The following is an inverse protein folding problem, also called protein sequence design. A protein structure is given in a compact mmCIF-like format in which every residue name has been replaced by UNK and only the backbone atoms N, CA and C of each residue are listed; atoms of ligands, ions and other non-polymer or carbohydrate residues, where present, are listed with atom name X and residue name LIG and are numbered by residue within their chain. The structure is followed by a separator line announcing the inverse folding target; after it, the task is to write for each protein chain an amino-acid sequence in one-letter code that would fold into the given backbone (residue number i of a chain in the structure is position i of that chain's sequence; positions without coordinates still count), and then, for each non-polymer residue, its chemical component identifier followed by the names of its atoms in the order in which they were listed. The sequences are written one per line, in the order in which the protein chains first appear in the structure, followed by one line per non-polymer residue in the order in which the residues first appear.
data_IF_381207205768
#
_entry.id   IF_381207205768
#
_cell.length_a   1.000
_cell.length_b   1.000
_cell.length_c   1.000
_cell.angle_alpha   90.00
_cell.angle_beta   90.00
_cell.angle_gamma   90.00
#
_symmetry.space_group_name_H-M   'P 1'
#
loop_
_entity.id
_entity.type
_entity.pdbx_description
1 polymer ?
#
# COMPACT_ATOMS: atom_id res chain seq x y z
N UNK A 1 -43.95 15.34 -1.24
CA UNK A 1 -42.50 15.31 -1.28
C UNK A 1 -42.74 13.76 -2.22
N UNK A 2 -41.78 14.05 -3.25
CA UNK A 2 -41.98 12.53 -4.59
C UNK A 2 -40.92 11.88 -3.80
N UNK A 3 -40.97 10.98 -2.85
CA UNK A 3 -40.01 9.94 -2.48
C UNK A 3 -39.17 9.51 -3.80
N UNK A 4 -39.68 9.08 -4.72
CA UNK A 4 -39.42 8.20 -5.46
C UNK A 4 -38.53 8.60 -7.03
N UNK A 5 -38.28 9.94 -6.79
CA UNK A 5 -37.72 11.15 -7.28
C UNK A 5 -36.28 11.58 -7.01
N UNK A 6 -36.73 11.31 -5.21
CA UNK A 6 -34.94 11.60 -4.49
C UNK A 6 -34.44 10.01 -4.24
N UNK A 7 -35.49 8.90 -4.04
CA UNK A 7 -34.75 7.53 -4.48
C UNK A 7 -33.60 7.38 -5.64
N UNK A 8 -34.52 7.30 -7.20
CA UNK A 8 -34.12 7.36 -8.28
C UNK A 8 -32.95 8.11 -7.99
N UNK A 9 -32.79 9.63 -7.71
CA UNK A 9 -31.32 10.16 -8.07
C UNK A 9 -30.22 9.97 -6.99
N UNK A 10 -30.92 9.59 -5.96
CA UNK A 10 -29.25 8.48 -5.07
C UNK A 10 -28.37 7.82 -5.75
N UNK A 11 -29.76 6.58 -6.20
CA UNK A 11 -29.21 5.68 -6.88
C UNK A 11 -28.29 5.62 -7.83
N UNK A 12 -28.98 7.00 -8.75
CA UNK A 12 -27.44 7.59 -9.82
C UNK A 12 -26.56 7.94 -9.57
N UNK A 13 -26.54 8.97 -8.25
CA UNK A 13 -25.65 9.35 -8.05
C UNK A 13 -24.63 8.30 -7.12
N UNK A 14 -24.90 7.04 -6.74
CA UNK A 14 -24.36 5.86 -6.39
C UNK A 14 -24.00 5.42 -7.45
N UNK A 15 -24.55 5.47 -8.79
CA UNK A 15 -23.66 4.71 -9.49
C UNK A 15 -23.07 5.78 -10.20
N UNK A 16 -22.89 6.45 -10.36
CA UNK A 16 -21.71 7.71 -10.80
C UNK A 16 -20.56 7.18 -10.13
N UNK A 17 -20.60 7.57 -8.91
CA UNK A 17 -19.41 7.56 -7.95
C UNK A 17 -19.08 6.31 -8.26
N UNK A 18 -20.19 4.79 -8.14
CA UNK A 18 -19.33 3.47 -8.63
C UNK A 18 -18.25 3.92 -10.24
N UNK A 19 -18.70 4.56 -11.00
CA UNK A 19 -18.37 4.37 -12.47
C UNK A 19 -17.09 5.05 -12.30
N UNK A 20 -16.96 6.03 -11.57
CA UNK A 20 -15.59 6.82 -11.30
C UNK A 20 -14.87 6.38 -10.66
N UNK A 21 -14.79 5.73 -9.21
CA UNK A 21 -14.05 5.05 -8.39
C UNK A 21 -13.02 4.25 -8.96
N UNK A 22 -12.93 3.42 -9.98
CA UNK A 22 -11.81 2.29 -10.45
C UNK A 22 -11.74 2.76 -11.92
N UNK A 23 -11.76 4.13 -12.82
CA UNK A 23 -12.13 4.42 -13.77
C UNK A 23 -10.65 4.66 -14.26
N UNK A 24 -9.40 4.96 -13.71
CA UNK A 24 -8.47 4.82 -13.86
C UNK A 24 -7.50 3.03 -13.74
N UNK A 25 -8.01 2.90 -12.81
CA UNK A 25 -7.60 1.18 -13.04
C UNK A 25 -8.18 0.64 -14.29
N UNK A 26 -9.40 0.55 -14.56
CA UNK A 26 -9.41 0.01 -15.77
C UNK A 26 -8.98 0.82 -17.23
N UNK A 27 -8.80 1.68 -16.92
CA UNK A 27 -7.95 2.38 -18.38
C UNK A 27 -6.58 1.83 -18.22
N UNK A 28 -5.70 1.46 -17.24
CA UNK A 28 -4.43 0.93 -17.47
C UNK A 28 -4.59 -0.27 -16.95
N UNK A 29 -5.57 -0.66 -17.07
CA UNK A 29 -5.64 -2.61 -17.17
C UNK A 29 -6.22 -2.68 -18.65
N UNK A 30 -6.95 -1.90 -19.52
CA UNK A 30 -6.87 -1.96 -20.71
C UNK A 30 -5.75 -1.85 -21.64
N UNK A 31 -4.79 -0.48 -21.12
CA UNK A 31 -3.48 -0.40 -21.77
C UNK A 31 -2.32 -1.26 -21.49
N UNK A 32 -2.52 -2.27 -20.41
CA UNK A 32 -1.28 -3.78 -20.34
C UNK A 32 -0.44 -2.84 -19.31
N UNK A 33 -0.95 -1.81 -18.25
CA UNK A 33 -0.11 -1.26 -17.22
C UNK A 33 1.04 -2.61 -16.06
N UNK A 34 1.55 -2.20 -15.87
CA UNK A 34 1.89 -3.51 -14.92
C UNK A 34 1.62 -2.96 -13.47
N UNK A 35 1.19 -2.05 -13.24
CA UNK A 35 1.15 -1.20 -11.89
C UNK A 35 -0.25 -0.73 -12.13
N UNK A 36 -1.36 -0.69 -11.67
CA UNK A 36 -2.83 -0.44 -11.83
C UNK A 36 -3.15 0.77 -10.57
N UNK A 37 -2.71 0.99 -10.02
CA UNK A 37 -2.70 2.19 -8.95
C UNK A 37 -1.49 3.33 -8.63
N UNK A 38 -2.26 4.39 -8.35
CA UNK A 38 -1.09 5.81 -8.21
C UNK A 38 -1.88 6.30 -7.46
N UNK A 39 -0.88 7.70 -7.08
CA UNK A 39 -1.02 8.88 -6.07
C UNK A 39 -2.13 9.08 -6.26
N UNK A 40 -2.53 9.20 -7.81
CA UNK A 40 -3.74 9.77 -8.61
C UNK A 40 -5.09 8.62 -8.17
N UNK A 41 -4.78 7.42 -8.31
CA UNK A 41 -6.16 7.01 -7.94
C UNK A 41 -7.05 7.39 -7.72
N UNK A 42 -8.34 7.66 -7.32
CA UNK A 42 -9.65 7.92 -6.74
C UNK A 42 -9.92 6.93 -5.65
N UNK A 43 -10.06 5.58 -5.79
CA UNK A 43 -10.51 5.20 -4.55
C UNK A 43 -9.03 5.14 -3.67
N UNK A 44 -7.86 5.57 -3.70
CA UNK A 44 -7.01 5.56 -2.68
C UNK A 44 -6.94 7.06 -2.09
N UNK A 45 -7.79 8.24 -2.21
CA UNK A 45 -7.97 9.31 -1.92
C UNK A 45 -7.40 9.53 -0.17
N UNK A 46 -8.72 8.62 0.25
CA UNK A 46 -8.78 8.65 1.44
C UNK A 46 -7.45 8.09 2.50
N UNK A 47 -7.06 6.40 1.74
CA UNK A 47 -5.93 6.51 2.66
C UNK A 47 -4.93 6.92 2.35
N UNK A 48 -4.44 7.79 1.50
CA UNK A 48 -3.25 8.61 0.57
C UNK A 48 -3.21 9.47 2.12
N UNK A 49 -4.81 10.59 2.31
CA UNK A 49 -4.52 11.47 3.21
C UNK A 49 -4.39 11.20 4.59
N UNK A 50 -5.11 9.66 4.86
CA UNK A 50 -4.27 9.51 6.27
C UNK A 50 -2.90 9.05 6.43
N UNK A 51 -2.78 8.56 5.33
CA UNK A 51 -1.17 8.06 5.48
C UNK A 51 -0.19 9.44 6.13
N UNK A 52 -0.47 10.37 5.10
CA UNK A 52 0.13 11.86 4.96
C UNK A 52 0.20 12.24 6.40
N UNK A 53 -0.93 12.04 7.32
CA UNK A 53 -0.74 12.54 8.86
C UNK A 53 -0.43 11.48 9.92
N UNK A 54 0.49 10.49 9.13
CA UNK A 54 1.10 9.66 10.42
C UNK A 54 2.19 10.27 10.70
N UNK A 55 2.81 9.91 11.73
CA UNK A 55 4.84 9.79 11.79
C UNK A 55 4.95 8.37 11.39
N UNK A 56 6.33 8.53 11.12
CA UNK A 56 6.66 7.33 10.43
C UNK A 56 6.93 5.64 11.04
N UNK A 57 6.91 5.95 12.59
CA UNK A 57 6.71 5.07 13.29
C UNK A 57 5.59 4.02 13.10
N UNK A 58 4.23 4.31 12.90
CA UNK A 58 3.00 4.41 12.70
C UNK A 58 2.88 3.49 11.15
N UNK A 59 3.75 3.61 10.28
CA UNK A 59 3.57 3.78 9.00
C UNK A 59 3.93 2.27 8.94
N UNK A 60 5.75 2.29 9.56
CA UNK A 60 6.45 1.33 9.41
C UNK A 60 5.72 0.25 10.29
N UNK A 61 4.80 0.03 11.33
CA UNK A 61 4.04 -1.04 11.69
C UNK A 61 2.63 -1.17 11.08
N UNK A 62 1.71 -0.15 10.67
CA UNK A 62 0.85 -0.82 9.72
C UNK A 62 1.64 -1.11 8.31
N UNK A 63 2.99 -0.73 7.96
CA UNK A 63 3.09 -1.55 6.59
C UNK A 63 3.10 -3.44 6.82
N UNK A 64 4.83 -3.20 7.89
CA UNK A 64 4.94 -4.45 8.27
C UNK A 64 4.17 -5.30 8.28
N UNK A 65 2.94 -5.47 9.69
CA UNK A 65 1.89 -5.78 9.47
C UNK A 65 1.22 -6.18 8.74
N UNK A 66 0.47 -5.26 7.75
CA UNK A 66 -0.42 -5.47 6.56
C UNK A 66 0.19 -7.09 5.70
N UNK A 67 1.67 -6.28 5.34
CA UNK A 67 2.52 -7.03 4.71
C UNK A 67 2.51 -8.52 5.18
N UNK A 68 2.16 -9.07 6.14
CA UNK A 68 2.16 -10.42 6.85
C UNK A 68 1.13 -11.52 5.72
N UNK A 69 -0.28 -10.55 5.93
CA UNK A 69 -0.98 -11.50 5.29
C UNK A 69 -0.59 -11.37 3.60
N UNK A 70 0.15 -10.58 3.35
CA UNK A 70 0.61 -10.73 1.67
C UNK A 70 1.39 -11.69 1.31
N UNK A 71 2.45 -11.95 2.44
CA UNK A 71 3.55 -12.42 2.76
C UNK A 71 2.58 -14.02 2.91
N UNK A 72 1.03 -14.40 3.76
CA UNK A 72 1.02 -15.65 3.87
C UNK A 72 0.28 -15.99 2.23
N UNK A 73 -0.40 -15.06 1.33
CA UNK A 73 -0.80 -15.41 0.02
C UNK A 73 -0.25 -15.43 -0.64
N UNK A 74 1.28 -15.11 -0.72
CA UNK A 74 2.16 -15.83 -1.41
C UNK A 74 2.83 -16.77 -1.13
N UNK A 75 3.14 -17.17 0.24
CA UNK A 75 3.85 -18.85 0.40
C UNK A 75 3.11 -19.79 0.17
N UNK A 76 1.53 -19.18 0.39
CA UNK A 76 0.21 -20.64 0.23
C UNK A 76 0.58 -21.17 -1.45
N UNK A 77 1.59 -20.61 -2.23
CA UNK A 77 1.83 -20.94 -3.47
C UNK A 77 3.24 -21.12 -4.23
N UNK A 78 4.20 -20.35 -3.48
CA UNK A 78 5.67 -20.18 -3.63
C UNK A 78 6.04 -20.36 -1.89
N UNK A 79 5.96 -22.00 -1.37
CA UNK A 79 6.13 -22.34 0.10
C UNK A 79 8.04 -21.92 -0.16
N UNK A 80 8.89 -22.22 -1.10
CA UNK A 80 10.30 -22.38 -1.15
C UNK A 80 10.83 -21.12 -1.21
N UNK A 81 9.81 -20.20 -1.77
CA UNK A 81 10.88 -18.99 -2.08
C UNK A 81 10.70 -17.85 -1.17
N UNK A 82 11.93 -18.21 -0.34
CA UNK A 82 12.12 -17.12 1.18
C UNK A 82 12.31 -16.16 1.27
N UNK A 83 12.68 -15.45 -0.19
CA UNK A 83 13.33 -14.15 -0.31
C UNK A 83 12.12 -13.03 0.55
N UNK A 84 10.92 -13.26 -0.03
CA UNK A 84 9.64 -12.49 0.31
C UNK A 84 9.70 -12.46 2.45
N UNK A 85 10.05 -13.46 3.06
CA UNK A 85 9.92 -13.48 4.26
C UNK A 85 11.30 -13.06 4.75
N UNK A 86 11.89 -13.25 4.60
CA UNK A 86 13.36 -12.92 4.69
C UNK A 86 13.32 -11.38 4.83
N UNK A 87 12.84 -10.79 3.49
CA UNK A 87 12.64 -9.02 3.39
C UNK A 87 11.54 -9.00 4.92
N UNK A 88 10.40 -9.32 5.09
CA UNK A 88 9.80 -8.80 6.43
C UNK A 88 10.83 -8.69 7.61
N UNK A 89 10.89 -10.11 7.80
CA UNK A 89 12.08 -10.63 8.87
C UNK A 89 12.98 -9.80 9.09
N UNK A 90 13.60 -9.07 8.14
CA UNK A 90 15.19 -8.34 8.27
C UNK A 90 14.39 -6.93 8.31
N UNK A 91 13.57 -6.58 7.81
CA UNK A 91 13.25 -5.28 8.32
C UNK A 91 12.72 -4.80 9.38
N UNK A 92 11.82 -5.75 9.70
CA UNK A 92 11.53 -5.91 11.58
C UNK A 92 12.55 -5.67 11.98
N UNK A 93 13.90 -6.20 12.15
CA UNK A 93 14.73 -6.39 12.95
C UNK A 93 15.84 -5.13 12.59
N UNK A 94 15.71 -4.52 11.31
CA UNK A 94 16.15 -3.23 11.13
C UNK A 94 15.36 -2.19 12.13
N UNK A 95 14.13 -2.25 12.07
CA UNK A 95 13.08 -1.09 12.93
C UNK A 95 12.84 -1.55 14.56
N UNK A 96 13.81 -2.03 14.46
CA UNK A 96 14.13 -2.29 15.93
C UNK A 96 15.38 -2.33 16.12
N UNK A 97 16.47 -1.47 15.04
CA UNK A 97 17.73 -1.13 15.24
C UNK A 97 18.98 -2.41 15.33
N UNK A 98 18.21 -3.96 15.33
CA UNK A 98 19.02 -4.69 15.33
C UNK A 98 20.64 -4.62 13.79
N UNK A 99 20.18 -4.22 13.07
CA UNK A 99 20.84 -4.66 12.35
C UNK A 99 20.98 -3.18 11.45
N UNK A 100 22.33 -3.01 10.34
CA UNK A 100 22.24 -2.17 9.71
C UNK A 100 20.93 -1.72 8.61
N UNK A 101 20.75 -0.64 7.87
CA UNK A 101 20.13 -0.05 6.70
C UNK A 101 20.86 -1.23 5.48
N UNK A 102 22.32 -1.43 5.28
CA UNK A 102 22.84 -1.86 4.15
C UNK A 102 21.81 -3.94 3.83
N UNK A 103 21.88 -4.51 5.15
CA UNK A 103 21.60 -5.78 4.58
C UNK A 103 20.12 -5.91 4.85
N UNK A 104 19.15 -4.75 5.37
CA UNK A 104 17.89 -4.83 5.35
C UNK A 104 17.44 -4.48 3.99
N UNK A 105 18.04 -3.25 3.03
CA UNK A 105 18.26 -3.09 1.78
C UNK A 105 18.38 -4.27 0.78
N UNK A 106 19.49 -5.00 1.03
CA UNK A 106 19.62 -6.24 0.43
C UNK A 106 18.36 -6.92 -0.02
N UNK A 107 17.64 -7.24 1.21
CA UNK A 107 16.57 -8.23 1.57
C UNK A 107 15.32 -7.64 0.41
N UNK A 108 14.93 -6.36 1.18
CA UNK A 108 14.04 -5.11 0.02
C UNK A 108 14.52 -5.89 -1.45
N UNK A 109 15.80 -5.80 -1.78
CA UNK A 109 15.88 -6.02 -3.26
C UNK A 109 15.90 -7.33 -3.84
N UNK A 110 16.24 -8.11 -2.97
CA UNK A 110 16.14 -9.35 -3.34
C UNK A 110 14.51 -10.25 -3.56
N UNK A 111 13.63 -9.62 -2.68
CA UNK A 111 11.95 -9.66 -2.87
C UNK A 111 11.63 -9.14 -4.42
N UNK A 112 11.63 -7.78 -4.72
CA UNK A 112 12.10 -7.08 -5.59
C UNK A 112 12.51 -8.13 -6.97
N UNK A 113 13.36 -8.54 -7.10
CA UNK A 113 13.86 -9.54 -7.67
C UNK A 113 13.06 -10.64 -7.91
N UNK A 114 12.26 -11.25 -6.88
CA UNK A 114 11.96 -12.76 -7.34
C UNK A 114 10.17 -12.38 -8.43
N UNK A 115 9.89 -10.40 -8.37
CA UNK A 115 8.86 -10.62 -8.97
C UNK A 115 9.26 -10.18 -10.59
N UNK A 116 10.42 -10.74 -11.04
CA UNK A 116 10.92 -10.29 -12.16
C UNK A 116 11.73 -12.07 -12.76
N UNK A 117 11.58 -12.96 -11.73
CA UNK A 117 11.80 -14.25 -12.28
C UNK A 117 10.74 -15.36 -12.35
N UNK A 118 9.82 -14.91 -11.53
CA UNK A 118 8.69 -15.71 -11.01
C UNK A 118 7.78 -15.21 -12.41
N UNK A 119 7.27 -16.06 -13.30
CA UNK A 119 6.55 -15.79 -14.69
C UNK A 119 4.98 -15.89 -14.30
N UNK A 120 4.89 -14.97 -13.06
CA UNK A 120 3.29 -14.90 -12.42
C UNK A 120 3.07 -13.00 -12.13
N UNK A 121 2.30 -12.86 -12.93
CA UNK A 121 2.25 -10.89 -12.42
C UNK A 121 1.15 -11.12 -11.45
N UNK A 122 0.47 -11.86 -11.00
CA UNK A 122 -0.41 -11.77 -9.87
C UNK A 122 0.37 -11.74 -8.37
N UNK A 123 1.63 -13.26 -8.41
CA UNK A 123 2.51 -13.24 -7.30
C UNK A 123 3.85 -12.27 -7.21
N UNK A 124 4.18 -12.00 -8.63
CA UNK A 124 5.01 -10.93 -8.68
C UNK A 124 4.71 -9.39 -8.18
N UNK A 125 3.17 -9.20 -8.48
CA UNK A 125 2.64 -8.00 -7.86
C UNK A 125 2.62 -8.15 -6.59
N UNK A 126 2.54 -9.32 -5.58
CA UNK A 126 2.94 -9.54 -3.99
C UNK A 126 4.25 -9.25 -3.62
N UNK A 127 4.97 -10.06 -4.48
CA UNK A 127 6.69 -9.71 -4.15
C UNK A 127 7.06 -8.05 -3.84
N UNK A 128 6.63 -7.41 -5.09
CA UNK A 128 6.82 -6.14 -5.04
C UNK A 128 6.20 -5.23 -4.09
N UNK A 129 4.45 -5.47 -3.35
CA UNK A 129 4.12 -5.26 -2.45
C UNK A 129 4.72 -5.24 -1.25
N UNK A 130 5.47 -6.27 -0.72
CA UNK A 130 5.98 -6.95 0.38
C UNK A 130 7.17 -6.23 0.94
N UNK A 131 8.33 -6.32 -0.64
CA UNK A 131 9.47 -4.89 -0.75
C UNK A 131 9.50 -3.55 -0.42
N UNK A 132 8.25 -3.43 -1.03
CA UNK A 132 7.49 -1.45 -0.51
C UNK A 132 7.16 -1.65 0.66
N UNK A 133 6.49 -2.91 1.36
CA UNK A 133 6.37 -3.04 3.10
C UNK A 133 7.76 -2.48 3.78
N UNK A 134 8.35 -3.36 3.43
CA UNK A 134 9.65 -3.30 3.64
C UNK A 134 10.36 -2.02 4.02
N UNK A 135 10.65 -1.31 2.23
CA UNK A 135 10.93 0.04 2.37
C UNK A 135 10.55 1.12 3.05
N UNK A 136 9.21 1.11 3.81
CA UNK A 136 8.69 1.65 4.26
C UNK A 136 9.77 2.58 5.18
N UNK A 137 10.42 1.37 5.84
CA UNK A 137 11.37 1.56 7.20
C UNK A 137 12.63 2.54 6.99
N UNK A 138 12.99 2.47 5.32
CA UNK A 138 13.99 3.74 5.00
C UNK A 138 12.87 5.25 4.96
N UNK A 139 11.80 5.08 4.32
CA UNK A 139 11.50 6.46 4.08
C UNK A 139 9.53 6.41 3.86
N UNK A 140 8.78 7.28 4.26
CA UNK A 140 7.12 7.11 4.46
C UNK A 140 6.68 7.07 2.89
N UNK A 141 7.59 7.50 1.80
CA UNK A 141 6.90 7.30 0.98
C UNK A 141 6.62 5.92 -0.17
N UNK A 142 7.43 5.28 0.11
CA UNK A 142 7.37 3.60 0.02
C UNK A 142 6.35 2.82 0.15
N UNK A 143 5.32 3.71 1.53
CA UNK A 143 4.24 3.09 2.39
C UNK A 143 3.23 2.73 0.71
N UNK A 144 3.22 3.58 0.22
CA UNK A 144 2.11 3.45 -0.73
C UNK A 144 2.55 2.45 -1.67
N UNK A 145 3.39 1.97 -1.70
CA UNK A 145 3.50 0.84 -2.55
C UNK A 145 2.88 -0.62 -2.25
N UNK A 146 3.14 -0.46 -1.13
CA UNK A 146 2.24 -1.89 -0.62
C UNK A 146 0.50 -1.90 -1.38
N UNK A 147 -0.52 -0.68 -1.06
CA UNK A 147 -1.80 -0.86 -1.52
C UNK A 147 -1.22 -0.81 -3.28
N UNK A 148 -0.56 -0.21 -3.63
CA UNK A 148 -0.40 -0.01 -4.99
C UNK A 148 0.09 -1.56 -5.93
N UNK A 149 0.77 -1.99 -5.24
CA UNK A 149 1.12 -3.60 -5.78
C UNK A 149 0.07 -4.63 -5.36
N UNK A 150 -0.15 -4.42 -4.28
CA UNK A 150 -1.21 -5.81 -3.55
C UNK A 150 -2.46 -5.74 -4.23
N UNK A 151 -2.89 -4.36 -4.02
CA UNK A 151 -4.43 -4.13 -5.18
C UNK A 151 -4.22 -4.72 -6.67
N UNK A 152 -3.12 -4.07 -7.23
CA UNK A 152 -2.86 -4.58 -8.26
C UNK A 152 -2.78 -6.24 -8.84
N UNK A 153 -2.04 -6.82 -7.83
CA UNK A 153 -3.00 -8.28 -7.51
C UNK A 153 -4.13 -8.83 -7.45
N UNK A 154 -4.56 -8.09 -6.57
CA UNK A 154 -5.83 -8.38 -6.46
C UNK A 154 -6.73 -8.60 -8.30
N UNK A 155 -6.49 -7.38 -8.80
CA UNK A 155 -7.16 -7.09 -9.83
C UNK A 155 -6.90 -8.27 -11.43
N UNK A 156 -5.56 -8.35 -11.04
CA UNK A 156 -5.05 -9.66 -12.26
C UNK A 156 -5.50 -11.19 -11.33
N UNK A 157 -5.91 -11.31 -9.96
CA UNK A 157 -6.76 -12.29 -9.92
C UNK A 157 -8.18 -12.87 -10.44
N UNK A 158 -8.50 -11.70 -9.96
CA UNK A 158 -10.27 -11.51 -10.08
C UNK A 158 -10.59 -10.91 -12.11
N UNK A 159 -9.56 -10.35 -12.55
CA UNK A 159 -10.44 -9.74 -13.77
C UNK A 159 -11.10 -8.53 -13.73
N UNK A 160 -11.20 -8.06 -15.02
CA UNK A 160 -11.79 -6.47 -15.23
C UNK A 160 -13.37 -6.21 -14.35
N UNK A 161 -13.71 -7.70 -14.75
CA UNK A 161 -15.35 -8.05 -14.26
C UNK A 161 -15.55 -7.85 -12.97
N UNK A 162 -14.64 -8.75 -12.04
CA UNK A 162 -14.61 -8.86 -10.60
C UNK A 162 -13.84 -8.36 -9.49
N UNK A 163 -12.99 -7.27 -10.04
CA UNK A 163 -12.01 -7.04 -9.25
C UNK A 163 -12.62 -5.67 -7.89
N UNK A 164 -13.80 -4.98 -8.53
CA UNK A 164 -13.99 -3.63 -8.07
C UNK A 164 -14.41 -4.30 -6.27
N UNK A 165 -15.26 -5.61 -5.78
CA UNK A 165 -15.60 -5.63 -4.50
C UNK A 165 -14.32 -5.97 -3.79
N UNK A 166 -13.80 -6.90 -3.83
CA UNK A 166 -12.30 -7.52 -3.32
C UNK A 166 -11.11 -6.20 -2.77
N UNK A 167 -10.94 -5.22 -4.14
CA UNK A 167 -9.94 -4.15 -4.18
C UNK A 167 -10.63 -3.40 -3.00
N UNK A 168 -12.22 -2.93 -2.92
CA UNK A 168 -12.42 -1.81 -2.21
C UNK A 168 -12.18 -2.70 -0.54
N UNK A 169 -12.98 -3.77 -0.04
CA UNK A 169 -12.54 -4.57 0.71
C UNK A 169 -11.19 -4.69 1.47
N UNK A 170 -10.46 -4.50 0.57
CA UNK A 170 -8.71 -4.49 1.15
C UNK A 170 -8.13 -2.84 1.35
N UNK A 171 -9.07 -1.56 0.51
CA UNK A 171 -8.95 -0.64 1.06
C UNK A 171 -9.29 -0.31 2.51
N UNK A 172 -10.54 -1.04 2.51
CA UNK A 172 -10.90 -0.62 4.01
C UNK A 172 -10.19 -1.53 4.73
N UNK A 173 -10.13 -2.65 4.59
CA UNK A 173 -9.15 -3.14 5.56
C UNK A 173 -7.39 -2.60 5.72
N UNK A 174 -6.68 -1.93 4.64
CA UNK A 174 -5.77 -0.93 5.20
C UNK A 174 -6.26 0.31 6.26
N UNK A 175 -7.42 1.10 5.84
CA UNK A 175 -7.69 1.91 6.37
C UNK A 175 -7.66 1.50 7.98
N UNK A 176 -8.71 0.84 7.90
CA UNK A 176 -8.93 0.18 9.37
C UNK A 176 -7.42 0.16 10.27
N UNK A 177 -6.56 -0.85 9.43
CA UNK A 177 -5.32 -1.28 10.00
C UNK A 177 -4.27 -0.41 10.47
N UNK A 178 -4.82 1.22 9.73
CA UNK A 178 -3.54 2.39 9.91
C UNK A 178 -4.44 3.15 11.22
N UNK A 179 -5.57 3.01 11.57
CA UNK A 179 -6.28 3.71 12.48
C UNK A 179 -5.69 2.62 13.44
N UNK A 180 -5.68 1.73 13.52
CA UNK A 180 -5.52 0.98 14.45
C UNK A 180 -3.86 1.21 15.21
N UNK A 181 -3.40 1.11 14.31
CA UNK A 181 -1.88 1.65 14.55
C UNK A 181 -1.50 2.98 15.41
N UNK A 182 -2.04 3.95 14.19
CA UNK A 182 -2.07 5.38 14.96
C UNK A 182 -2.57 5.54 16.69
N UNK A 183 -3.53 4.58 16.91
CA UNK A 183 -4.17 4.16 17.98
C UNK A 183 -2.85 3.30 19.01
N UNK A 184 -2.44 2.35 18.66
CA UNK A 184 -1.66 1.46 19.29
C UNK A 184 -0.07 1.64 19.28
N UNK A 185 0.69 2.44 17.92
CA UNK A 185 1.67 2.30 18.15
C UNK A 185 2.74 2.63 19.63
N UNK A 186 2.27 3.35 20.06
CA UNK A 186 3.20 3.94 21.53
C UNK A 186 2.55 3.42 22.86
N UNK A 187 1.69 2.33 22.69
CA UNK A 187 1.50 1.56 23.75
C UNK A 187 2.11 0.06 23.59
N UNK A 188 2.63 -0.18 22.69
CA UNK A 188 3.61 -1.22 22.75
C UNK A 188 4.85 -0.89 23.65
N UNK A 189 5.65 -1.53 23.95
CA UNK A 189 6.69 -1.03 24.73
C UNK A 189 7.56 -1.65 23.85
N UNK A 190 8.19 -1.33 22.31
CA UNK A 190 8.92 -1.34 22.01
C UNK A 190 9.98 -1.23 21.39
N UNK A 191 11.14 -1.77 21.29
CA UNK A 191 12.59 -1.02 20.86
C UNK A 191 11.86 -0.36 19.45
N UNK A 192 13.23 0.31 19.24
CA UNK A 192 13.48 1.24 17.84
C UNK A 192 14.37 1.59 17.65
N UNK A 193 15.07 1.50 16.37
CA UNK A 193 15.97 2.50 15.53
C UNK A 193 16.05 3.70 15.84
N UNK A 194 17.38 4.30 16.46
CA UNK A 194 16.87 5.97 17.07
C UNK A 194 16.67 6.94 15.49
N UNK A 195 16.61 6.55 14.72
CA UNK A 195 16.40 7.45 13.30
C UNK A 195 14.93 7.32 13.34
N UNK A 196 14.23 6.71 13.88
CA UNK A 196 12.67 6.19 13.89
C UNK A 196 12.25 7.09 15.40
N UNK A 197 12.91 7.48 15.93
CA UNK A 197 12.21 7.90 16.85
C UNK A 197 12.32 9.65 16.77
N UNK A 198 13.35 9.90 15.66
CA UNK A 198 12.94 11.63 15.06
C UNK A 198 11.67 11.44 14.57
N UNK A 199 10.44 12.67 15.32
CA UNK A 199 9.07 13.06 15.08
C UNK A 199 9.21 14.41 14.76
N UNK A 200 10.04 14.77 14.51
CA UNK A 200 9.97 16.11 14.05
C UNK A 200 10.02 16.51 12.62
N UNK A 201 10.26 15.67 12.04
CA UNK A 201 10.68 15.26 10.32
C UNK A 201 8.98 15.56 10.11
N UNK A 202 8.66 16.40 9.18
CA UNK A 202 7.64 16.08 8.59
C UNK A 202 7.39 14.74 7.50
N UNK A 203 6.29 14.44 7.64
CA UNK A 203 5.95 12.89 6.63
C UNK A 203 6.29 12.60 5.21
N UNK A 204 7.59 12.65 4.73
CA UNK A 204 7.89 12.85 3.31
C UNK A 204 6.86 12.85 2.35
N UNK A 205 5.63 11.75 2.53
CA UNK A 205 4.31 11.32 1.23
C UNK A 205 3.71 12.88 1.81
N UNK A 206 3.47 13.84 2.95
CA UNK A 206 3.07 14.78 2.66
C UNK A 206 3.19 15.64 1.71
N UNK A 207 4.97 16.32 1.82
CA UNK A 207 5.73 17.14 1.46
C UNK A 207 6.02 16.79 -0.32
N UNK A 208 5.96 15.35 -0.37
CA UNK A 208 5.76 14.87 -2.02
C UNK A 208 4.48 15.35 -2.57
N UNK A 209 3.26 15.45 -1.69
CA UNK A 209 1.94 15.47 -2.21
C UNK A 209 2.08 17.11 -2.64
N UNK A 210 2.89 17.93 -1.52
CA UNK A 210 2.29 18.94 -1.46
C UNK A 210 3.27 19.77 -3.28
N UNK A 211 4.46 19.13 -3.12
CA UNK A 211 5.20 19.46 -4.11
C UNK A 211 4.77 19.45 -5.58
N UNK A 212 3.59 18.38 -5.61
CA UNK A 212 3.14 18.12 -7.17
C UNK A 212 2.17 18.79 -7.21
N UNK A 213 1.42 19.00 -6.35
CA UNK A 213 0.36 20.10 -6.47
C UNK A 213 0.56 22.06 -6.70
N UNK A 214 2.04 22.15 -5.96
CA UNK A 214 2.84 23.20 -6.85
C UNK A 214 2.60 23.53 -8.27
N UNK A 215 3.53 22.41 -8.85
CA UNK A 215 4.00 22.11 -10.26
C UNK A 215 2.56 22.12 -11.08
N UNK A 216 1.31 21.56 -10.46
CA UNK A 216 0.02 21.48 -11.29
C UNK A 216 -0.41 22.66 -11.52
N UNK A 217 -0.16 23.66 -9.93
CA UNK A 217 -0.62 25.48 -10.66
C UNK A 217 0.00 26.02 -11.40
N UNK A 218 1.38 25.49 -11.34
CA UNK A 218 2.52 26.66 -12.08
C UNK A 218 2.38 26.08 -13.93
N UNK A 219 1.85 24.78 -14.48
CA UNK A 219 1.67 24.46 -15.52
C UNK A 219 -0.43 24.82 -16.43
#
# INVERSE_FOLDING_TARGET
MNYGKIKRNILYKILEEFNTMFSDVEMKLKKRNKILFSRDSQCLQDLIKLIQLQNHRILVMWTLDCAKVTLEQFEAKYSEENRPRACLELCEDWTRGKIKMPIAKRAILDSHAVAKEINDNEYGALCHAIGHAGATVHVETHALGLPFYELTSIVLKYGKDSFSKPVNEKINYYYNRLLYWKENTDKLDLDWAGFLLDETRPNKERLLSEKRKSKQQEL
#
